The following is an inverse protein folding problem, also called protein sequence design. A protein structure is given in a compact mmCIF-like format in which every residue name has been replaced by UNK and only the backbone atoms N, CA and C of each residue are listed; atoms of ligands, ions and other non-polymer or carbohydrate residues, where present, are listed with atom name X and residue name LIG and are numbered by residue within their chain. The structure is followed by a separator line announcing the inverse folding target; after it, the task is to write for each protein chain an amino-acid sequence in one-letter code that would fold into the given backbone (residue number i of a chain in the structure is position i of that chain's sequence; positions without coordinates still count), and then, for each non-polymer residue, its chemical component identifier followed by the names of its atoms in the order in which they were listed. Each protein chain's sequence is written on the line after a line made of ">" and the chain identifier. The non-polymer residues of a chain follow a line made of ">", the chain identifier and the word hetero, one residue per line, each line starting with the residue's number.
data_IF_125468930739
#
_entry.id   IF_125468930739
#
_cell.length_a   1.000
_cell.length_b   1.000
_cell.length_c   1.000
_cell.angle_alpha   90.00
_cell.angle_beta   90.00
_cell.angle_gamma   90.00
#
_symmetry.space_group_name_H-M   'P 1'
#
loop_
_entity.id
_entity.type
_entity.pdbx_description
1 polymer ?
#
# COMPACT_ATOMS: atom_id res chain seq x y z
N UNK A 1 -12.71 -16.47 7.43
CA UNK A 1 -11.14 -16.42 6.93
C UNK A 1 -11.01 -14.78 7.70
N UNK A 2 -9.48 -15.03 7.61
CA UNK A 2 -8.68 -13.94 8.06
C UNK A 2 -7.61 -13.35 7.15
N UNK A 3 -7.16 -14.14 5.74
CA UNK A 3 -6.76 -13.69 4.51
C UNK A 3 -7.27 -13.24 3.62
N UNK A 4 -6.86 -11.88 3.51
CA UNK A 4 -7.44 -10.91 2.25
C UNK A 4 -7.79 -11.56 0.81
N UNK A 5 -6.92 -12.12 0.49
CA UNK A 5 -7.02 -13.02 -0.73
C UNK A 5 -8.31 -14.18 -0.53
N UNK A 6 -8.77 -14.66 0.38
CA UNK A 6 -9.73 -15.58 0.41
C UNK A 6 -10.92 -14.60 -0.01
N UNK A 7 -10.60 -13.28 1.04
CA UNK A 7 -12.02 -12.25 0.83
C UNK A 7 -12.31 -11.72 -0.16
N UNK A 8 -11.74 -11.36 -0.82
CA UNK A 8 -11.49 -11.34 -2.10
C UNK A 8 -12.13 -11.71 -3.13
N UNK A 9 -11.39 -13.28 -3.44
CA UNK A 9 -12.57 -14.25 -3.86
C UNK A 9 -13.75 -14.91 -3.84
N UNK A 10 -14.03 -14.49 -2.39
CA UNK A 10 -15.44 -15.07 -1.78
C UNK A 10 -16.10 -13.77 -2.83
N UNK A 11 -15.67 -12.31 -2.33
CA UNK A 11 -16.77 -11.47 -3.18
C UNK A 11 -16.84 -11.39 -4.11
N UNK A 12 -16.05 -11.63 -4.97
CA UNK A 12 -16.11 -11.73 -6.59
C UNK A 12 -16.76 -13.00 -6.91
N UNK A 13 -16.01 -14.27 -6.73
CA UNK A 13 -17.07 -15.34 -7.39
C UNK A 13 -18.33 -15.77 -6.85
N UNK A 14 -18.65 -15.80 -5.66
CA UNK A 14 -20.17 -15.84 -4.82
C UNK A 14 -20.74 -14.53 -3.85
N UNK A 15 -20.40 -13.52 -4.40
CA UNK A 15 -21.20 -12.28 -4.60
C UNK A 15 -21.19 -11.81 -2.95
N UNK A 16 -20.56 -12.57 -1.91
CA UNK A 16 -20.67 -12.63 -0.49
C UNK A 16 -20.17 -11.47 0.07
N UNK A 17 -21.73 -10.90 0.91
CA UNK A 17 -21.96 -9.35 0.81
C UNK A 17 -20.95 -9.07 2.23
N UNK A 18 -20.45 -9.98 3.27
CA UNK A 18 -20.12 -9.97 4.05
C UNK A 18 -18.76 -9.81 4.25
N UNK A 19 -18.12 -10.50 2.90
CA UNK A 19 -16.58 -10.38 2.44
C UNK A 19 -16.61 -9.01 1.89
N UNK A 20 -17.47 -8.54 1.16
CA UNK A 20 -17.54 -7.54 0.20
C UNK A 20 -17.36 -6.39 1.49
N UNK A 21 -18.41 -5.64 2.45
CA UNK A 21 -18.49 -5.20 3.76
C UNK A 21 -17.06 -5.02 4.74
N UNK A 22 -16.36 -6.66 4.69
CA UNK A 22 -14.92 -6.71 5.21
C UNK A 22 -13.87 -5.80 4.51
N UNK A 23 -13.79 -6.12 3.29
CA UNK A 23 -12.45 -5.68 2.46
C UNK A 23 -13.29 -3.87 2.55
N UNK A 24 -14.47 -3.35 2.73
CA UNK A 24 -14.95 -2.13 2.61
C UNK A 24 -14.71 -1.28 3.38
N UNK A 25 -14.65 -1.84 4.87
CA UNK A 25 -13.87 -1.57 6.20
C UNK A 25 -12.55 -1.10 6.52
N UNK A 26 -12.35 -2.23 6.01
CA UNK A 26 -10.74 -2.75 5.62
C UNK A 26 -10.22 -1.24 5.28
N UNK A 27 -10.34 -1.02 3.51
CA UNK A 27 -10.09 -0.03 3.12
C UNK A 27 -10.46 1.64 3.44
N UNK A 28 -11.59 1.89 3.42
CA UNK A 28 -12.09 3.03 4.70
C UNK A 28 -11.16 3.17 5.99
N UNK A 29 -10.58 2.14 7.15
CA UNK A 29 -9.64 2.01 8.36
C UNK A 29 -8.45 2.80 7.96
N UNK A 30 -7.86 2.14 6.40
CA UNK A 30 -6.97 2.38 6.42
C UNK A 30 -6.60 3.84 5.84
N UNK A 31 -7.64 4.38 4.74
CA UNK A 31 -7.68 5.18 4.07
C UNK A 31 -7.86 6.96 5.36
N UNK A 32 -8.80 5.97 6.96
CA UNK A 32 -8.59 7.18 7.73
C UNK A 32 -7.52 7.74 8.30
N UNK A 33 -6.63 6.68 8.52
CA UNK A 33 -5.25 6.68 8.98
C UNK A 33 -4.46 7.66 8.18
N UNK A 34 -4.44 7.39 6.99
CA UNK A 34 -3.57 8.29 6.06
C UNK A 34 -4.09 9.42 6.19
N UNK A 35 -5.24 9.48 6.14
CA UNK A 35 -5.81 11.19 6.06
C UNK A 35 -5.77 11.61 7.22
N UNK A 36 -5.32 11.35 8.62
CA UNK A 36 -4.98 11.70 10.02
C UNK A 36 -3.64 11.77 9.54
N UNK A 37 -2.61 10.77 9.30
CA UNK A 37 -1.09 11.32 9.24
C UNK A 37 -0.93 12.28 8.31
N UNK A 38 -1.54 12.67 7.25
CA UNK A 38 -1.45 13.99 5.66
C UNK A 38 -1.59 15.36 6.93
N UNK A 39 -3.04 15.31 7.78
CA UNK A 39 -3.15 15.87 8.41
C UNK A 39 -2.02 16.50 9.62
N UNK A 40 -1.62 15.58 10.17
CA UNK A 40 -0.75 15.60 11.46
C UNK A 40 0.57 16.04 10.66
N UNK A 41 1.37 15.53 9.76
CA UNK A 41 2.12 16.03 8.88
C UNK A 41 2.69 17.30 8.28
N UNK A 42 0.82 17.96 7.95
CA UNK A 42 0.87 19.28 6.56
C UNK A 42 0.55 19.13 5.45
N UNK A 43 0.83 17.21 5.09
CA UNK A 43 0.90 17.14 3.80
C UNK A 43 2.10 15.54 3.60
N UNK A 44 2.15 15.17 2.44
CA UNK A 44 3.64 14.20 2.33
C UNK A 44 3.30 14.17 0.37
N UNK A 45 4.76 13.83 0.13
CA UNK A 45 5.26 13.72 -0.86
C UNK A 45 4.51 12.37 -1.54
N UNK A 46 4.25 11.54 -0.67
CA UNK A 46 4.36 9.89 -1.38
C UNK A 46 3.19 9.05 -0.23
N UNK A 47 2.75 8.16 -0.46
CA UNK A 47 1.65 7.05 -0.23
C UNK A 47 2.45 5.45 -0.75
N UNK A 48 3.07 4.83 0.28
CA UNK A 48 3.63 3.61 0.21
C UNK A 48 3.09 2.52 0.89
N UNK A 49 2.35 1.41 -0.43
CA UNK A 49 2.07 0.24 -0.37
C UNK A 49 3.21 -0.90 -0.28
N UNK A 50 3.32 -1.68 1.26
CA UNK A 50 3.90 -2.39 1.18
C UNK A 50 3.46 -3.38 1.84
N UNK A 51 4.42 -4.80 2.06
CA UNK A 51 3.83 -6.12 2.95
C UNK A 51 2.55 -6.99 2.13
N UNK A 52 2.26 -7.99 2.63
CA UNK A 52 1.68 -9.04 1.98
C UNK A 52 0.27 -8.23 0.92
N UNK A 53 -0.52 -7.53 1.64
CA UNK A 53 -1.54 -7.15 1.38
C UNK A 53 -1.24 -6.03 0.30
N UNK A 54 -0.64 -5.35 0.48
CA UNK A 54 -0.31 -3.66 0.09
C UNK A 54 0.50 -4.03 -1.42
N UNK A 55 1.43 -5.00 -1.54
CA UNK A 55 1.74 -5.43 -2.55
C UNK A 55 0.98 -5.79 -3.46
N UNK A 56 0.22 -7.18 -2.81
CA UNK A 56 -0.37 -8.03 -3.93
C UNK A 56 -1.87 -7.69 -4.42
N UNK A 57 -2.40 -6.61 -3.59
CA UNK A 57 -3.53 -6.60 -4.04
C UNK A 57 -4.07 -5.04 -4.40
N UNK A 58 -3.82 -4.80 -5.88
CA UNK A 58 -4.22 -3.80 -6.55
C UNK A 58 -5.80 -3.18 -6.28
N UNK A 59 -6.86 -3.98 -5.72
CA UNK A 59 -8.24 -3.62 -5.67
C UNK A 59 -8.44 -3.27 -4.17
N UNK A 60 -7.18 -3.52 -3.04
CA UNK A 60 -7.35 -2.97 -2.15
C UNK A 60 -6.74 -1.61 -2.32
N UNK A 61 -5.02 -1.90 -2.71
CA UNK A 61 -4.90 0.07 -3.39
C UNK A 61 -6.09 1.13 -3.20
N UNK A 62 -6.41 0.33 -4.17
CA UNK A 62 -7.77 1.55 -5.08
C UNK A 62 -8.47 1.92 -4.39
N UNK A 63 -9.00 0.91 -3.61
CA UNK A 63 -10.20 1.02 -2.40
C UNK A 63 -9.39 2.04 -1.29
N UNK A 64 -8.07 1.84 -0.60
CA UNK A 64 -7.37 3.36 0.15
C UNK A 64 -7.26 4.32 -0.16
N UNK A 65 -7.36 4.32 -1.38
CA UNK A 65 -6.67 5.48 -2.46
C UNK A 65 -8.12 6.26 -2.99
N UNK A 66 -9.22 5.68 -2.87
CA UNK A 66 -10.35 6.50 -3.50
C UNK A 66 -10.86 7.52 -2.40
N UNK A 67 -10.73 8.80 -3.10
CA UNK A 67 -11.74 9.97 -2.12
C UNK A 67 -10.30 10.58 -1.87
N UNK A 68 -9.04 10.25 -2.54
CA UNK A 68 -7.88 11.04 -2.50
C UNK A 68 -7.66 11.98 -3.32
N UNK A 69 -8.54 12.25 -3.84
CA UNK A 69 -8.09 12.99 -5.63
C UNK A 69 -8.18 14.79 -5.42
N UNK A 70 -9.09 14.73 -4.26
CA UNK A 70 -8.87 16.13 -3.69
C UNK A 70 -7.75 16.29 -2.98
N UNK A 71 -6.52 15.76 -2.72
CA UNK A 71 -5.13 16.10 -2.04
C UNK A 71 -4.83 15.62 -3.10
N UNK A 72 -4.87 15.90 -5.08
CA UNK A 72 -4.07 15.49 -5.90
C UNK A 72 -3.52 14.10 -6.55
N UNK A 73 -4.31 13.31 -5.44
CA UNK A 73 -3.82 11.88 -6.63
C UNK A 73 -4.84 11.15 -7.42
N UNK A 74 -4.01 11.03 -8.20
CA UNK A 74 -4.50 10.47 -9.27
C UNK A 74 -4.02 8.90 -9.61
N UNK A 75 -5.16 8.54 -9.69
CA UNK A 75 -4.12 6.41 -9.53
C UNK A 75 -4.23 6.49 -10.81
N UNK A 76 -3.25 5.65 -11.02
CA UNK A 76 -3.37 4.90 -12.50
C UNK A 76 -3.32 3.30 -12.36
N UNK A 77 -4.55 3.09 -13.10
CA UNK A 77 -5.03 1.90 -13.11
C UNK A 77 -4.24 0.51 -13.50
N UNK A 78 -3.46 0.90 -14.66
CA UNK A 78 -3.07 -0.08 -15.46
C UNK A 78 -1.48 -0.19 -14.82
N UNK A 79 -0.80 0.97 -13.74
CA UNK A 79 -0.10 1.13 -13.37
C UNK A 79 -0.12 0.16 -11.41
N UNK A 80 -0.99 0.08 -11.54
CA UNK A 80 -1.97 -0.46 -9.99
C UNK A 80 -2.05 -2.34 -10.54
N UNK A 81 -2.49 -2.48 -11.43
CA UNK A 81 -3.43 -3.61 -11.49
C UNK A 81 -1.47 -4.33 -12.14
N UNK A 82 -0.71 -3.52 -13.08
CA UNK A 82 0.57 -4.69 -13.33
C UNK A 82 1.75 -4.69 -12.19
N UNK A 83 1.82 -3.47 -10.76
CA UNK A 83 2.48 -3.69 -9.97
C UNK A 83 2.26 -4.63 -8.61
N UNK A 84 3.06 -5.92 -8.61
CA UNK A 84 2.35 -7.50 -8.15
C UNK A 84 3.46 -8.29 -7.38
N UNK A 85 3.22 -8.44 -6.90
CA UNK A 85 4.81 -9.21 -5.80
C UNK A 85 6.04 -8.41 -5.89
N UNK A 86 6.80 -9.08 -6.91
CA UNK A 86 8.30 -8.39 -6.08
C UNK A 86 8.51 -6.81 -7.56
N UNK A 87 7.39 -6.67 -8.09
CA UNK A 87 7.40 -5.66 -8.86
C UNK A 87 7.45 -4.27 -7.82
N UNK A 88 8.08 -3.10 -8.41
CA UNK A 88 8.15 -1.98 -7.11
C UNK A 88 7.77 -0.56 -8.45
N UNK A 89 7.05 0.09 -7.93
CA UNK A 89 7.08 1.34 -9.02
C UNK A 89 5.93 2.18 -8.46
N UNK A 90 6.01 3.60 -9.20
CA UNK A 90 4.40 4.22 -8.70
C UNK A 90 3.57 3.86 -9.20
N UNK A 91 2.61 4.09 -8.68
CA UNK A 91 1.09 3.51 -9.11
C UNK A 91 -0.10 4.69 -9.21
N UNK A 92 0.61 6.18 -8.74
CA UNK A 92 -0.25 7.04 -9.24
C UNK A 92 0.18 7.98 -10.85
N UNK A 93 -0.63 8.15 -11.20
CA UNK A 93 -0.09 9.20 -12.86
C UNK A 93 0.58 10.27 -12.62
N UNK A 94 2.00 10.37 -13.37
CA UNK A 94 2.48 12.15 -13.69
C UNK A 94 1.98 12.75 -13.17
N UNK A 95 2.07 13.67 -12.82
CA UNK A 95 1.80 14.63 -12.22
C UNK A 95 0.86 14.94 -10.56
N UNK A 96 0.49 13.67 -10.30
CA UNK A 96 0.00 13.69 -8.81
C UNK A 96 0.80 15.01 -8.07
N UNK A 97 -0.11 15.38 -7.54
CA UNK A 97 0.95 16.19 -6.13
C UNK A 97 0.91 15.19 -4.92
N UNK A 98 0.54 14.37 -4.91
CA UNK A 98 0.41 13.13 -3.96
C UNK A 98 0.74 12.06 -4.32
N UNK A 99 2.25 11.41 -4.60
CA UNK A 99 2.06 10.00 -5.46
C UNK A 99 1.55 9.29 -4.55
N UNK A 100 1.57 7.76 -4.95
CA UNK A 100 1.39 6.27 -4.34
C UNK A 100 2.32 5.50 -5.29
N UNK A 101 3.13 4.71 -4.58
CA UNK A 101 4.17 3.83 -4.86
C UNK A 101 3.55 2.22 -3.97
N UNK A 102 4.09 1.28 -4.88
CA UNK A 102 4.17 0.07 -4.06
C UNK A 102 5.99 -0.31 -4.36
N UNK A 103 6.44 -1.33 -3.03
CA UNK A 103 7.73 -0.96 -2.66
C UNK A 103 7.57 -2.38 -2.22
N UNK A 104 8.21 -3.26 -2.59
CA UNK A 104 8.76 -4.75 -1.87
C UNK A 104 9.02 -4.63 -0.74
N UNK A 105 8.80 -5.17 0.50
CA UNK A 105 9.73 -5.45 1.67
C UNK A 105 10.88 -6.76 1.91
N UNK A 106 11.99 -6.28 1.88
CA UNK A 106 12.48 -7.26 2.40
C UNK A 106 13.31 -7.60 3.33
N UNK A 107 12.52 -7.78 4.89
CA UNK A 107 12.97 -7.69 6.13
C UNK A 107 14.48 -8.44 5.99
N UNK A 108 14.38 -9.73 5.93
CA UNK A 108 15.51 -10.33 5.82
C UNK A 108 17.40 -9.56 5.48
N UNK A 109 16.77 -8.81 4.56
CA UNK A 109 17.97 -8.44 4.29
C UNK A 109 18.11 -6.83 4.86
N UNK A 110 17.19 -6.23 5.58
CA UNK A 110 17.26 -5.29 6.34
C UNK A 110 17.76 -6.16 7.70
N UNK A 111 17.77 -6.88 8.57
CA UNK A 111 18.18 -7.44 9.09
C UNK A 111 19.38 -7.94 9.19
N UNK A 112 19.47 -8.48 7.80
CA UNK A 112 21.84 -8.85 7.45
C UNK A 112 22.05 -7.63 7.51
N UNK A 113 21.50 -6.38 6.86
CA UNK A 113 22.18 -5.12 7.03
C UNK A 113 22.72 -4.62 8.09
N UNK A 114 21.98 -4.67 8.78
CA UNK A 114 21.84 -4.09 10.35
C UNK A 114 22.87 -4.60 11.11
N UNK A 115 22.82 -6.20 11.47
CA UNK A 115 23.77 -7.06 11.83
C UNK A 115 24.60 -7.14 11.27
N UNK A 116 25.22 -6.67 9.96
CA UNK A 116 26.56 -6.25 9.56
C UNK A 116 26.96 -4.88 10.24
N UNK A 117 26.34 -3.85 9.72
CA UNK A 117 26.47 -3.07 10.30
C UNK A 117 27.08 -3.11 12.17
N UNK A 118 26.02 -3.05 13.15
CA UNK A 118 26.37 -3.42 13.95
C UNK A 118 28.28 -4.45 14.46
N UNK A 119 27.91 -5.26 13.79
CA UNK A 119 29.43 -6.13 13.91
C UNK A 119 30.09 -5.68 13.59
N UNK A 120 30.66 -4.85 12.43
CA UNK A 120 31.76 -3.87 11.84
C UNK A 120 31.80 -2.78 12.07
N UNK A 121 30.95 -2.42 12.92
CA UNK A 121 30.97 -1.12 13.34
C UNK A 121 30.62 0.28 12.63
N UNK A 122 30.23 0.37 11.70
CA UNK A 122 29.59 0.82 10.35
C UNK A 122 28.77 1.75 11.02
N UNK A 123 28.85 3.17 10.83
CA UNK A 123 28.04 4.11 10.84
C UNK A 123 26.10 3.64 10.47
N UNK A 124 25.25 3.74 11.00
CA UNK A 124 23.86 3.52 10.74
C UNK A 124 23.81 5.01 9.68
N UNK A 125 23.43 4.43 8.59
CA UNK A 125 22.43 5.46 7.52
C UNK A 125 21.35 4.94 7.30
N UNK A 126 20.75 5.76 7.82
CA UNK A 126 18.85 5.94 7.19
C UNK A 126 18.63 6.52 5.61
#
# INVERSE_FOLDING_TARGET
>A
TNDMRELLEEAEEHYDRRARLAIEIFCYRTRKYVGSYLAAMGGADAIVFTGGIGQNSPLVRAGVLEGLEWWGLELDDAANARTTGQAAGRISKDGSRLEAWVVPTDEELLIARDTVRLVLGLETRY
#
